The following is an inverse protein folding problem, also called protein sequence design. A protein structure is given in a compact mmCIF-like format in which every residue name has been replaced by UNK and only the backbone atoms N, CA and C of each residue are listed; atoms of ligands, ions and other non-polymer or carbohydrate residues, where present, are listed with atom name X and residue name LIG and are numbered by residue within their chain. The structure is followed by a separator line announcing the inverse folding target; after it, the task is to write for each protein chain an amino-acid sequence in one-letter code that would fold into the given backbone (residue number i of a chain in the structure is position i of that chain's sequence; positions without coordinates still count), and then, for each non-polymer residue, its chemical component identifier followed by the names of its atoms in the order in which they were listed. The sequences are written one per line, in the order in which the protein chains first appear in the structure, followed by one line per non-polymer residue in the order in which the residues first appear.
data_IF_815512409067
#
_entry.id   IF_815512409067
#
_cell.length_a   1.000
_cell.length_b   1.000
_cell.length_c   1.000
_cell.angle_alpha   90.00
_cell.angle_beta   90.00
_cell.angle_gamma   90.00
#
_symmetry.space_group_name_H-M   'P 1'
#
loop_
_entity.id
_entity.type
_entity.pdbx_description
1 polymer ?
#
# COMPACT_ATOMS: atom_id res chain seq x y z
N UNK A 1 -4.83 11.02 -16.07
CA UNK A 1 -3.37 10.81 -14.90
C UNK A 1 -3.16 10.30 -14.28
N UNK A 2 -1.76 10.24 -14.27
CA UNK A 2 -1.07 8.88 -13.23
C UNK A 2 -0.76 9.42 -11.83
N UNK A 3 -1.35 8.50 -11.30
CA UNK A 3 -1.12 8.58 -9.48
C UNK A 3 -0.96 7.48 -9.34
N UNK A 4 -0.17 7.94 -7.67
CA UNK A 4 0.41 6.97 -6.64
C UNK A 4 -0.92 6.80 -5.70
N UNK A 5 -1.33 5.23 -5.10
CA UNK A 5 -1.87 5.22 -4.30
C UNK A 5 -1.36 4.79 -2.74
N UNK A 6 -1.77 5.84 -1.98
CA UNK A 6 -0.92 5.38 -0.87
C UNK A 6 -2.43 4.85 0.31
N UNK A 7 -2.48 3.72 0.79
CA UNK A 7 -2.97 3.00 1.49
C UNK A 7 -2.28 3.32 2.66
N UNK A 8 -3.33 3.58 3.98
CA UNK A 8 -3.38 3.71 5.03
C UNK A 8 -3.03 2.79 6.18
N UNK A 9 -2.37 2.39 6.90
CA UNK A 9 -2.72 1.16 8.10
C UNK A 9 -2.55 1.45 9.49
N UNK A 10 -2.94 3.30 9.58
CA UNK A 10 -2.97 3.91 10.85
C UNK A 10 -1.96 4.39 11.10
N UNK A 11 -1.03 4.78 10.59
CA UNK A 11 -0.06 5.72 10.78
C UNK A 11 0.22 7.37 10.99
N UNK A 12 1.15 7.50 11.67
CA UNK A 12 1.48 9.35 11.08
C UNK A 12 1.90 9.53 9.87
N UNK A 13 2.08 8.79 9.05
CA UNK A 13 3.35 8.48 8.24
C UNK A 13 2.42 8.88 6.85
N UNK A 14 1.30 8.85 6.59
CA UNK A 14 0.42 9.23 4.71
C UNK A 14 0.67 10.33 4.50
N UNK A 15 0.31 10.77 5.31
CA UNK A 15 0.70 12.62 5.33
C UNK A 15 1.77 13.36 4.60
N UNK A 16 3.00 12.40 5.43
CA UNK A 16 4.33 12.77 5.29
C UNK A 16 4.85 12.35 3.68
N UNK A 17 4.26 11.16 3.14
CA UNK A 17 4.29 10.71 2.09
C UNK A 17 4.18 11.31 0.89
N UNK A 18 2.84 12.16 1.58
CA UNK A 18 2.06 11.97 0.41
C UNK A 18 2.58 14.04 0.06
N UNK A 19 3.56 14.86 1.42
CA UNK A 19 3.63 15.84 1.08
C UNK A 19 5.27 15.40 0.16
N UNK A 20 5.92 14.35 0.20
CA UNK A 20 7.05 13.50 -0.60
C UNK A 20 6.77 13.99 -1.73
N UNK A 21 5.91 12.92 -2.56
CA UNK A 21 5.10 12.76 -3.60
C UNK A 21 4.71 14.35 -4.20
N UNK A 22 4.39 15.16 -3.43
CA UNK A 22 3.78 16.38 -4.35
C UNK A 22 4.82 17.18 -4.30
N UNK A 23 6.16 17.17 -3.68
CA UNK A 23 7.27 18.00 -3.79
C UNK A 23 7.86 17.28 -4.72
N UNK A 24 7.84 16.15 -4.98
CA UNK A 24 8.26 15.67 -6.42
C UNK A 24 7.41 15.74 -8.17
N UNK A 25 6.16 16.58 -7.47
CA UNK A 25 5.74 16.60 -8.73
C UNK A 25 4.43 15.39 -9.22
N UNK A 26 4.43 14.97 -8.30
CA UNK A 26 3.17 13.57 -8.29
C UNK A 26 2.56 13.60 -7.43
N UNK A 27 0.87 13.04 -8.90
CA UNK A 27 0.12 13.18 -7.84
C UNK A 27 -0.69 12.04 -6.69
N UNK A 28 -0.82 11.86 -5.70
CA UNK A 28 -1.27 11.12 -5.33
C UNK A 28 -2.78 10.95 -4.47
N UNK A 29 -3.54 9.95 -3.97
CA UNK A 29 -4.57 9.94 -3.42
C UNK A 29 -4.05 9.12 -1.97
N UNK A 30 -4.72 9.21 -0.98
CA UNK A 30 -4.15 8.67 0.74
C UNK A 30 -6.24 7.70 0.37
N UNK A 31 -6.31 6.83 0.91
CA UNK A 31 -7.49 5.31 1.52
C UNK A 31 -6.45 4.92 2.20
N UNK A 32 -8.04 4.24 3.20
CA UNK A 32 -7.53 3.50 4.32
C UNK A 32 -6.84 2.40 3.84
N UNK A 33 -6.46 1.17 4.34
CA UNK A 33 -5.83 0.07 3.99
C UNK A 33 -6.95 -0.76 3.49
N UNK A 34 -8.59 -0.82 4.06
CA UNK A 34 -9.48 -1.79 3.58
C UNK A 34 -9.83 -1.02 2.33
N UNK A 35 -9.82 0.03 1.88
CA UNK A 35 -10.36 0.11 0.29
C UNK A 35 -10.93 -0.92 -0.28
N UNK A 36 -11.45 -1.57 -1.06
CA UNK A 36 -12.54 -2.40 -2.28
C UNK A 36 -11.25 -2.42 -3.18
N UNK A 37 -11.44 -3.77 -3.92
CA UNK A 37 -10.81 -3.82 -5.20
C UNK A 37 -11.63 -2.85 -6.16
N UNK A 38 -12.90 -2.55 -6.24
CA UNK A 38 -13.27 -1.55 -7.31
C UNK A 38 -13.22 -0.19 -6.76
N UNK A 39 -12.73 0.27 -5.52
CA UNK A 39 -12.52 1.55 -5.05
C UNK A 39 -10.70 1.60 -6.15
N UNK A 40 -10.01 0.93 -5.83
CA UNK A 40 -8.47 0.61 -6.02
C UNK A 40 -8.33 0.73 -7.78
N UNK A 41 -9.16 -0.63 -8.35
CA UNK A 41 -9.43 -0.50 -9.78
C UNK A 41 -9.77 1.37 -9.99
N UNK A 42 -10.65 1.61 -9.47
CA UNK A 42 -11.25 2.55 -10.50
C UNK A 42 -10.45 3.70 -10.64
N UNK A 43 -9.20 3.99 -9.35
CA UNK A 43 -8.32 5.30 -9.62
C UNK A 43 -7.13 4.82 -10.67
N UNK A 44 -7.05 3.28 -10.77
CA UNK A 44 -5.57 3.08 -12.01
C UNK A 44 -4.35 3.95 -12.07
N UNK A 45 -3.92 3.17 -10.59
CA UNK A 45 -2.90 3.27 -10.31
C UNK A 45 -2.03 3.77 -10.92
N UNK A 46 -0.71 4.43 -10.99
CA UNK A 46 0.70 3.74 -11.74
C UNK A 46 1.42 3.00 -10.46
N UNK A 47 1.17 2.92 -9.64
CA UNK A 47 2.32 2.89 -7.83
C UNK A 47 1.37 2.58 -6.82
N UNK A 48 1.92 1.77 -6.00
CA UNK A 48 1.05 1.65 -4.80
C UNK A 48 2.42 1.63 -3.49
N UNK A 49 1.82 2.56 -2.36
CA UNK A 49 2.22 2.61 -1.34
C UNK A 49 1.91 2.14 -0.05
N UNK A 50 2.13 1.23 0.47
CA UNK A 50 1.59 0.50 1.29
C UNK A 50 2.48 1.75 2.80
N UNK A 51 1.80 2.12 3.46
CA UNK A 51 2.16 2.67 5.08
C UNK A 51 2.76 1.62 6.18
N UNK A 52 3.65 2.51 6.75
CA UNK A 52 3.47 2.21 8.24
C UNK A 52 2.17 2.00 9.23
N UNK A 53 2.15 1.18 9.93
CA UNK A 53 1.02 1.23 10.96
C UNK A 53 1.51 0.69 12.41
N UNK A 54 0.92 1.48 13.74
CA UNK A 54 1.23 1.28 14.77
C UNK A 54 1.32 -0.27 15.37
N UNK A 55 0.61 -1.12 14.03
CA UNK A 55 0.12 -2.79 14.72
C UNK A 55 1.52 -3.49 14.37
N UNK A 56 1.84 -4.47 15.43
CA UNK A 56 2.75 -5.59 14.67
C UNK A 56 1.61 -6.64 14.03
N UNK A 57 2.68 -6.97 13.00
CA UNK A 57 1.96 -7.54 11.39
C UNK A 57 1.12 -9.31 11.76
N UNK A 58 1.80 -9.81 13.22
CA UNK A 58 1.89 -11.38 13.38
C UNK A 58 0.47 -11.18 14.26
N UNK A 59 -0.44 -10.39 14.61
CA UNK A 59 -1.49 -10.73 15.13
C UNK A 59 -2.71 -11.58 14.22
N UNK A 60 -3.20 -12.37 15.21
CA UNK A 60 -4.57 -12.58 14.27
C UNK A 60 -5.75 -11.32 14.11
N UNK A 61 -5.94 -11.02 12.61
CA UNK A 61 -6.55 -10.06 12.60
C UNK A 61 -5.71 -8.86 12.29
N UNK A 62 -4.30 -8.68 12.08
CA UNK A 62 -3.68 -7.91 11.44
C UNK A 62 -4.30 -6.97 10.25
N UNK A 63 -4.20 -5.62 9.84
CA UNK A 63 -5.00 -4.96 9.01
C UNK A 63 -4.20 -5.69 7.61
N UNK A 64 -5.08 -5.97 6.76
CA UNK A 64 -4.09 -6.42 5.39
C UNK A 64 -5.34 -5.82 4.25
N UNK A 65 -4.24 -5.06 3.48
CA UNK A 65 -5.06 -4.83 2.10
C UNK A 65 -6.12 -5.52 1.18
N UNK A 66 -6.80 -5.22 0.63
CA UNK A 66 -7.31 -6.01 -0.66
C UNK A 66 -6.54 -6.35 -1.32
N UNK A 67 -6.70 -8.13 -1.50
CA UNK A 67 -5.59 -9.01 -2.36
C UNK A 67 -5.23 -8.09 -4.22
N UNK A 68 -6.07 -7.51 -4.42
CA UNK A 68 -6.24 -6.96 -5.52
C UNK A 68 -4.73 -5.92 -5.73
N UNK A 69 -4.18 -5.49 -4.90
CA UNK A 69 -2.92 -5.02 -4.47
C UNK A 69 -1.75 -5.12 -5.19
N UNK A 70 -1.81 -6.36 -4.59
CA UNK A 70 -0.47 -7.24 -5.57
C UNK A 70 -0.91 -7.52 -6.87
N UNK A 71 -2.38 -8.22 -7.65
CA UNK A 71 -2.18 -8.57 -8.92
C UNK A 71 -2.38 -7.57 -9.82
N UNK A 72 -1.98 -6.34 -9.17
CA UNK A 72 -2.61 -5.17 -10.67
C UNK A 72 -1.48 -4.97 -11.39
N UNK A 73 -0.43 -5.69 -11.41
CA UNK A 73 0.83 -5.70 -11.74
C UNK A 73 1.60 -4.53 -12.27
N UNK A 74 1.29 -3.41 -10.90
CA UNK A 74 2.06 -2.24 -10.97
C UNK A 74 2.93 -2.31 -9.42
N UNK A 75 4.13 -1.31 -9.74
CA UNK A 75 5.11 -1.27 -8.59
C UNK A 75 4.39 -0.94 -7.30
N UNK A 76 5.01 -2.08 -6.37
CA UNK A 76 4.39 -1.82 -4.63
C UNK A 76 5.41 -1.20 -3.83
N UNK A 77 5.50 -0.25 -2.99
CA UNK A 77 6.40 0.03 -2.01
C UNK A 77 5.65 -0.28 -0.59
N UNK A 78 6.88 -0.54 0.43
CA UNK A 78 5.82 -0.80 1.56
C UNK A 78 7.15 -0.26 2.62
N UNK A 79 6.52 0.48 3.53
CA UNK A 79 6.98 1.25 4.13
C UNK A 79 6.53 0.39 5.59
N UNK A 80 7.57 -0.07 6.46
CA UNK A 80 7.96 -0.32 8.16
C UNK A 80 6.60 -1.12 7.96
N UNK A 81 5.23 -1.01 8.31
CA UNK A 81 4.25 -2.27 8.51
C UNK A 81 4.16 -2.87 7.03
N UNK A 82 3.96 -2.26 5.94
CA UNK A 82 3.32 -2.33 4.16
C UNK A 82 5.02 -3.42 4.13
N UNK A 83 6.07 -3.34 4.44
CA UNK A 83 7.63 -3.67 3.89
C UNK A 83 7.21 -5.39 4.99
N UNK A 84 6.94 -5.39 5.93
CA UNK A 84 7.01 -6.67 6.90
C UNK A 84 5.10 -7.19 5.88
N UNK A 85 4.26 -6.63 6.07
CA UNK A 85 3.20 -7.59 4.81
C UNK A 85 3.87 -7.85 3.46
N UNK A 86 4.63 -6.67 2.54
CA UNK A 86 5.41 -7.68 1.43
C UNK A 86 5.70 -9.09 2.06
N UNK A 87 7.04 -8.78 2.76
CA UNK A 87 7.71 -9.96 3.19
C UNK A 87 7.01 -11.22 3.24
N UNK A 88 5.90 -11.17 4.25
CA UNK A 88 5.06 -12.24 3.99
C UNK A 88 3.86 -13.14 2.53
N UNK A 89 3.63 -11.56 2.17
CA UNK A 89 2.64 -12.00 0.63
C UNK A 89 3.76 -12.94 -0.24
N UNK A 90 5.50 -12.06 -0.80
CA UNK A 90 6.02 -12.80 -1.88
C UNK A 90 6.70 -13.30 -1.09
N UNK A 91 7.01 -14.08 -0.01
CA UNK A 91 7.70 -15.00 0.91
C UNK A 91 7.14 -16.20 0.33
N UNK A 92 6.43 -16.90 -0.70
CA UNK A 92 5.68 -18.03 -1.46
C UNK A 92 6.11 -18.02 -2.61
N UNK A 93 7.51 -18.95 -3.20
CA UNK A 93 7.72 -19.00 -3.93
C UNK A 93 7.94 -20.30 -4.22
N UNK A 94 6.58 -20.94 -4.80
CA UNK A 94 6.44 -22.24 -4.98
C UNK A 94 7.38 -22.42 -6.27
N UNK A 95 8.89 -23.01 -5.88
CA UNK A 95 9.60 -23.85 -6.93
C UNK A 95 10.92 -23.04 -7.21
N UNK A 96 11.34 -22.27 -6.00
CA UNK A 96 12.97 -21.96 -5.86
C UNK A 96 13.66 -22.62 -5.05
#
# INVERSE_FOLDING_TARGET
MSQILILDFGSQYPQLIARRLRRLGVYCEILPFGASASEIRARAPLGIILSGGPSSVYGKGAPRPDPVVFSLGVPVLGICYGMQLLAGEYRYVPGS
#
